data_IF_380844035652
#
_entry.id   IF_380844035652
#
_cell.length_a   1.000
_cell.length_b   1.000
_cell.length_c   1.000
_cell.angle_alpha   90.00
_cell.angle_beta   90.00
_cell.angle_gamma   90.00
#
_symmetry.space_group_name_H-M   'P 1'
#
loop_
_entity.id
_entity.type
_entity.pdbx_description
1 polymer ?
#
# COMPACT_ATOMS: atom_id res chain seq x y z
N UNK A 1 16.90 -11.12 9.84
CA UNK A 1 16.26 -12.16 9.69
C UNK A 1 15.41 -11.74 9.68
N UNK A 2 13.96 -12.47 8.76
CA UNK A 2 13.09 -12.02 8.40
C UNK A 2 12.35 -12.67 9.09
N UNK A 3 10.75 -11.97 9.74
CA UNK A 3 10.43 -12.31 10.31
C UNK A 3 9.06 -13.49 9.35
N UNK A 4 8.98 -14.26 10.38
CA UNK A 4 8.15 -15.56 9.42
C UNK A 4 6.56 -15.04 10.26
N UNK A 5 6.31 -14.56 9.29
CA UNK A 5 4.23 -14.07 8.99
C UNK A 5 3.48 -15.12 9.41
N UNK A 6 2.77 -15.58 10.24
CA UNK A 6 2.05 -16.14 10.12
C UNK A 6 0.71 -15.92 9.37
N UNK A 7 -0.23 -16.82 8.96
CA UNK A 7 -1.25 -16.63 8.35
C UNK A 7 -2.28 -15.10 8.91
N UNK A 8 -2.54 -15.42 10.46
CA UNK A 8 -3.24 -14.21 11.35
C UNK A 8 -3.05 -13.04 11.26
N UNK A 9 -1.22 -12.88 11.08
CA UNK A 9 -0.84 -11.69 11.12
C UNK A 9 -0.98 -11.02 9.94
N UNK A 10 -0.96 -11.72 8.73
CA UNK A 10 -1.18 -11.48 7.24
C UNK A 10 -2.54 -10.90 7.48
N UNK A 11 -3.65 -11.49 7.76
CA UNK A 11 -4.75 -10.95 7.94
C UNK A 11 -5.33 -9.85 8.61
N UNK A 12 -4.67 -9.62 9.26
CA UNK A 12 -4.06 -8.68 10.47
C UNK A 12 -4.13 -7.60 9.28
N UNK A 13 -2.85 -7.38 8.85
CA UNK A 13 -2.04 -6.54 8.18
C UNK A 13 -2.90 -6.42 7.09
N UNK A 14 -3.99 -6.99 6.52
CA UNK A 14 -5.06 -7.14 5.32
C UNK A 14 -5.93 -6.06 5.49
N UNK A 15 -6.37 -6.52 6.15
CA UNK A 15 -7.65 -5.90 7.43
C UNK A 15 -7.36 -4.50 8.23
N UNK A 16 -6.53 -4.04 8.53
CA UNK A 16 -5.71 -2.97 9.41
C UNK A 16 -5.51 -1.70 7.48
N UNK A 17 -5.33 -2.70 6.91
CA UNK A 17 -4.64 -1.69 5.92
C UNK A 17 -6.04 -1.53 4.75
N UNK A 18 -7.01 -2.51 4.95
CA UNK A 18 -8.48 -1.62 3.88
C UNK A 18 -9.56 -1.10 4.69
N UNK A 19 -9.58 -1.13 6.32
CA UNK A 19 -10.11 -0.13 6.85
C UNK A 19 -9.51 1.38 6.86
N UNK A 20 -8.34 1.22 7.41
CA UNK A 20 -7.24 2.54 6.90
C UNK A 20 -6.77 3.18 5.46
N UNK A 21 -7.84 2.43 4.37
CA UNK A 21 -7.59 2.52 2.97
C UNK A 21 -7.83 4.32 2.60
N UNK A 22 -9.07 4.51 2.78
CA UNK A 22 -9.47 5.94 2.78
C UNK A 22 -8.03 7.03 3.26
N UNK A 23 -7.59 6.94 4.18
CA UNK A 23 -6.69 7.77 5.30
C UNK A 23 -5.40 7.52 4.58
N UNK A 24 -4.84 6.20 4.12
CA UNK A 24 -3.77 6.09 3.60
C UNK A 24 -3.85 6.93 2.11
N UNK A 25 -4.59 7.16 1.46
CA UNK A 25 -4.79 7.57 0.34
C UNK A 25 -4.77 9.58 0.61
N UNK A 26 -5.16 9.61 1.55
CA UNK A 26 -5.74 11.19 1.84
C UNK A 26 -4.12 12.06 2.63
N UNK A 27 -3.17 10.66 3.07
CA UNK A 27 -2.08 11.16 3.89
C UNK A 27 -1.04 11.71 2.88
N UNK A 28 -0.81 12.65 2.80
CA UNK A 28 1.09 12.92 2.33
C UNK A 28 1.98 11.74 2.23
N UNK A 29 2.77 12.18 1.25
CA UNK A 29 3.82 10.74 1.42
C UNK A 29 4.78 10.57 2.52
N UNK A 30 4.89 12.00 2.87
CA UNK A 30 5.96 12.07 4.14
C UNK A 30 5.53 11.33 5.32
N UNK A 31 4.15 11.26 5.42
CA UNK A 31 3.46 10.78 6.49
C UNK A 31 3.09 9.62 6.56
N UNK A 32 3.02 8.83 5.41
CA UNK A 32 2.72 7.57 5.39
C UNK A 32 3.44 6.63 6.20
N UNK A 33 4.59 6.46 6.63
CA UNK A 33 5.78 6.10 7.60
C UNK A 33 4.90 5.83 8.87
N UNK A 34 4.39 6.56 9.43
CA UNK A 34 3.49 6.79 10.54
C UNK A 34 1.97 5.59 10.55
N UNK A 35 1.18 5.84 9.49
CA UNK A 35 0.61 4.88 8.75
C UNK A 35 0.53 3.57 8.97
N UNK A 36 2.05 3.16 8.40
CA UNK A 36 2.54 1.60 8.58
C UNK A 36 2.86 1.02 10.26
N UNK A 37 3.55 2.39 10.78
CA UNK A 37 3.92 2.45 11.85
C UNK A 37 2.86 1.77 12.98
N UNK A 38 1.40 2.50 12.63
CA UNK A 38 0.63 2.64 13.26
C UNK A 38 0.01 0.95 13.35
N UNK A 39 -0.11 0.68 11.71
CA UNK A 39 -0.80 -0.70 11.72
C UNK A 39 0.26 -1.56 12.24
N UNK A 40 1.76 -1.58 12.48
CA UNK A 40 2.45 -2.54 13.10
C UNK A 40 2.09 -2.87 14.83
N UNK A 41 2.29 -1.21 14.99
CA UNK A 41 1.66 -1.28 16.82
C UNK A 41 0.28 -1.84 17.02
N UNK A 42 -0.38 -1.83 16.17
CA UNK A 42 -1.55 -2.82 16.50
C UNK A 42 -1.61 -4.77 16.09
N UNK A 43 -0.75 -4.84 15.05
CA UNK A 43 -0.19 -6.31 15.19
C UNK A 43 0.84 -6.39 16.18
N UNK A 44 1.50 -6.01 16.36
CA UNK A 44 2.25 -6.25 17.61
C UNK A 44 1.61 -6.35 19.56
N UNK A 45 0.64 -5.32 19.29
CA UNK A 45 -0.26 -5.70 20.42
C UNK A 45 -1.28 -6.60 20.89
N UNK A 46 -1.54 -6.80 19.82
CA UNK A 46 -2.83 -8.26 19.77
C UNK A 46 -1.84 -9.28 19.72
N UNK A 47 -0.75 -9.69 19.13
CA UNK A 47 -0.04 -10.40 19.39
C UNK A 47 0.52 -10.38 20.16
N UNK A 48 1.29 -9.77 21.33
CA UNK A 48 1.84 -9.55 22.43
C UNK A 48 3.29 -9.54 22.08
N UNK A 49 3.79 -9.19 20.87
CA UNK A 49 4.91 -8.80 20.37
C UNK A 49 5.46 -7.59 20.29
N UNK A 50 6.83 -7.65 20.04
CA UNK A 50 7.25 -6.01 19.57
C UNK A 50 8.21 -6.22 18.46
N UNK A 51 7.79 -7.59 17.24
CA UNK A 51 8.95 -7.87 16.58
C UNK A 51 8.74 -6.95 14.84
N UNK A 52 7.45 -6.00 14.81
CA UNK A 52 7.13 -5.87 13.46
C UNK A 52 7.70 -4.34 13.55
N UNK A 53 7.73 -3.74 12.83
CA UNK A 53 8.12 -2.42 12.15
C UNK A 53 7.35 -2.03 11.16
N UNK A 54 7.01 -0.40 10.87
CA UNK A 54 5.72 0.18 10.04
C UNK A 54 6.49 -0.70 8.59
N UNK A 55 8.36 -0.59 8.64
CA UNK A 55 8.61 -1.36 7.25
C UNK A 55 8.82 -2.24 6.65
N UNK A 56 8.50 -3.44 7.90
CA UNK A 56 7.97 -4.48 7.26
C UNK A 56 6.68 -4.83 7.35
N UNK A 57 5.63 -3.92 8.17
CA UNK A 57 4.25 -3.93 7.11
C UNK A 57 4.23 -3.85 5.78
N UNK A 58 4.31 -2.28 5.33
CA UNK A 58 4.62 -2.75 3.75
C UNK A 58 5.63 -2.78 3.38
N UNK A 59 6.46 -3.40 3.69
CA UNK A 59 7.12 -4.26 2.41
C UNK A 59 6.84 -5.65 2.32
N UNK A 60 5.89 -6.47 3.41
CA UNK A 60 5.16 -7.36 3.45
C UNK A 60 3.90 -6.95 2.88
N UNK A 61 3.06 -5.90 2.69
CA UNK A 61 2.05 -5.78 1.93
C UNK A 61 2.31 -5.71 0.12
N UNK A 62 3.10 -5.05 -0.22
CA UNK A 62 3.75 -4.87 -1.40
C UNK A 62 4.13 -5.86 -2.33
N UNK A 63 4.58 -6.60 -1.32
CA UNK A 63 5.35 -8.70 -1.48
C UNK A 63 3.86 -9.03 -1.67
N UNK A 64 2.60 -9.09 -0.80
CA UNK A 64 1.16 -9.96 -1.20
C UNK A 64 0.72 -9.13 -2.58
N UNK A 65 1.08 -7.82 -2.95
CA UNK A 65 0.53 -7.16 -3.90
C UNK A 65 0.93 -7.43 -5.06
N UNK A 66 2.27 -8.04 -5.14
CA UNK A 66 3.14 -8.38 -6.43
C UNK A 66 2.44 -9.86 -6.67
N UNK A 67 2.42 -10.47 -5.78
CA UNK A 67 2.08 -12.02 -5.85
C UNK A 67 0.65 -12.25 -6.13
N UNK A 68 -0.38 -11.05 -6.02
CA UNK A 68 -1.49 -11.24 -6.60
C UNK A 68 -1.27 -10.67 -7.93
N UNK A 69 -0.80 -9.90 -8.59
CA UNK A 69 -0.58 -9.70 -9.78
C UNK A 69 -0.04 -11.05 -10.99
N UNK A 70 1.15 -11.41 -10.01
CA UNK A 70 1.43 -12.59 -10.83
C UNK A 70 0.76 -14.21 -11.13
N UNK A 71 -0.41 -13.58 -10.09
CA UNK A 71 -1.42 -14.86 -9.70
C UNK A 71 -2.06 -14.51 -10.93
N UNK A 72 -2.42 -13.42 -10.84
CA UNK A 72 -3.67 -12.74 -12.33
C UNK A 72 -2.93 -13.03 -13.39
N UNK A 73 -2.02 -12.65 -13.73
CA UNK A 73 -1.24 -12.93 -14.98
C UNK A 73 -1.15 -14.06 -15.19
N UNK A 74 -0.99 -14.81 -14.62
CA UNK A 74 -0.78 -16.81 -14.98
C UNK A 74 -2.21 -17.30 -15.33
N UNK A 75 -3.13 -17.00 -14.63
CA UNK A 75 -4.73 -17.05 -14.83
C UNK A 75 -5.18 -16.90 -15.77
N UNK A 76 -5.00 -15.26 -16.33
CA UNK A 76 -4.96 -15.07 -17.61
C UNK A 76 -4.40 -15.57 -19.07
N UNK A 77 -3.07 -16.16 -18.69
CA UNK A 77 -2.31 -16.80 -20.00
C UNK A 77 -3.04 -17.83 -19.68
N UNK A 78 -3.11 -18.53 -18.65
CA UNK A 78 -3.93 -20.23 -18.85
C UNK A 78 -5.36 -19.92 -19.00
N UNK A 79 -5.99 -19.32 -18.82
CA UNK A 79 -7.64 -19.01 -19.61
C UNK A 79 -7.50 -18.88 -21.58
N UNK A 80 -6.57 -18.03 -21.93
CA UNK A 80 -6.59 -17.51 -23.26
C UNK A 80 -5.68 -18.59 -23.73
N UNK A 81 -4.81 -19.49 -23.26
CA UNK A 81 -4.24 -20.49 -23.61
C UNK A 81 -5.26 -21.63 -23.82
N UNK A 82 -6.46 -22.06 -22.71
CA UNK A 82 -7.46 -22.88 -23.15
C UNK A 82 -8.95 -22.39 -23.73
N UNK A 83 -8.77 -21.09 -24.19
CA UNK A 83 -9.60 -20.47 -25.14
C UNK A 83 -8.93 -20.74 -26.47
N UNK A 84 -7.77 -20.76 -26.79
CA UNK A 84 -7.34 -21.17 -28.15
C UNK A 84 -6.93 -22.73 -28.06
N UNK A 85 -7.24 -23.25 -27.42
CA UNK A 85 -6.77 -24.64 -27.66
C UNK A 85 -8.64 -25.17 -28.11
N UNK A 86 -9.69 -24.59 -27.35
CA UNK A 86 -11.09 -24.63 -27.90
C UNK A 86 -11.39 -24.14 -28.81
N UNK A 87 -10.80 -22.93 -29.89
CA UNK A 87 -10.96 -22.53 -31.50
C UNK A 87 -10.29 -23.61 -32.14
N UNK A 88 -8.97 -24.66 -31.71
CA UNK A 88 -8.35 -25.07 -32.53
C UNK A 88 -8.96 -25.92 -32.23
N UNK A 89 -10.32 -27.04 -32.59
CA UNK A 89 -10.66 -28.11 -33.10
C UNK A 89 -9.67 -29.28 -33.04
N UNK A 90 -8.96 -30.22 -32.03
CA UNK A 90 -7.47 -30.81 -32.86
C UNK A 90 -7.58 -32.10 -31.16
N UNK A 91 -7.46 -33.31 -31.89
CA UNK A 91 -7.74 -34.43 -31.34
C UNK A 91 -6.50 -34.51 -30.46
N UNK A 92 -5.29 -34.19 -29.93
CA UNK A 92 -4.99 -34.41 -29.08
C UNK A 92 -4.65 -34.15 -28.05
N UNK A 93 -4.80 -35.82 -26.98
CA UNK A 93 -4.97 -35.66 -25.43
C UNK A 93 -3.18 -35.66 -25.22
N UNK A 94 -2.93 -34.33 -25.08
CA UNK A 94 -1.50 -34.04 -24.24
C UNK A 94 -1.92 -33.79 -23.16
N UNK A 95 -2.26 -34.22 -21.97
CA UNK A 95 -2.85 -33.84 -20.96
C UNK A 95 -2.35 -32.62 -20.40
N UNK A 96 -3.23 -31.88 -19.93
CA UNK A 96 -3.53 -30.86 -18.72
C UNK A 96 -2.22 -30.78 -17.75
N UNK A 97 -1.29 -32.00 -17.57
CA UNK A 97 0.11 -32.13 -17.19
C UNK A 97 1.31 -31.37 -17.33
N UNK A 98 1.04 -31.22 -19.07
CA UNK A 98 2.33 -30.78 -19.68
C UNK A 98 2.79 -29.44 -19.38
N UNK A 99 1.52 -28.83 -19.70
CA UNK A 99 1.51 -26.88 -19.34
C UNK A 99 1.91 -26.66 -17.66
N UNK A 100 1.11 -27.38 -16.83
CA UNK A 100 1.33 -27.18 -15.72
C UNK A 100 2.90 -27.89 -14.95
N UNK A 101 3.31 -28.48 -15.76
CA UNK A 101 4.97 -29.12 -15.52
C UNK A 101 6.07 -28.06 -16.37
N UNK A 102 5.83 -27.40 -16.95
CA UNK A 102 6.78 -26.77 -17.63
C UNK A 102 6.64 -24.77 -16.79
N UNK A 103 5.06 -25.11 -16.20
CA UNK A 103 5.55 -23.64 -15.55
C UNK A 103 5.56 -24.23 -13.70
N UNK A 104 5.44 -25.37 -13.26
CA UNK A 104 5.75 -25.93 -11.57
C UNK A 104 6.67 -25.27 -11.07
N UNK A 105 8.07 -24.93 -11.71
CA UNK A 105 9.47 -24.53 -10.94
C UNK A 105 9.17 -23.58 -10.30
N UNK A 106 8.67 -24.07 -8.50
CA UNK A 106 9.37 -23.08 -7.32
C UNK A 106 8.50 -21.41 -7.48
N UNK A 107 7.40 -21.51 -6.99
CA UNK A 107 7.10 -20.57 -5.50
C UNK A 107 6.13 -20.58 -5.16
N UNK A 108 6.18 -20.71 -4.11
CA UNK A 108 5.15 -21.40 -2.82
C UNK A 108 3.87 -19.80 -2.97
N UNK A 109 2.42 -20.15 -3.65
CA UNK A 109 1.42 -19.12 -3.49
C UNK A 109 1.11 -18.83 -2.61
N UNK A 110 1.89 -18.05 -1.14
CA UNK A 110 1.29 -17.29 -0.69
C UNK A 110 0.21 -16.41 -1.22
N UNK A 111 0.12 -15.76 -2.62
CA UNK A 111 -0.82 -14.80 -2.76
C UNK A 111 -2.10 -15.91 -3.05
N UNK A 112 -2.12 -17.34 -3.19
CA UNK A 112 -3.41 -17.70 -3.64
C UNK A 112 -4.10 -17.77 -2.65
N UNK A 113 -3.61 -17.84 -1.34
CA UNK A 113 -4.70 -17.73 -0.08
C UNK A 113 -5.71 -16.09 0.29
N UNK A 114 -4.62 -15.54 -0.22
CA UNK A 114 -5.50 -13.77 0.02
C UNK A 114 -6.25 -13.67 -1.43
N UNK A 115 -5.84 -13.87 -2.79
CA UNK A 115 -6.14 -13.45 -4.23
C UNK A 115 -7.30 -12.99 -4.76
N UNK A 116 -8.31 -13.57 -3.86
CA UNK A 116 -9.79 -12.97 -3.81
C UNK A 116 -10.13 -11.92 -2.83
N UNK A 117 -9.23 -11.21 -1.99
CA UNK A 117 -9.35 -10.18 -0.97
C UNK A 117 -8.78 -9.34 -2.25
N UNK A 118 -7.58 -9.17 -2.46
CA UNK A 118 -7.09 -8.68 -3.30
C UNK A 118 -7.94 -8.12 -5.04
N UNK A 119 -8.38 -8.95 -5.52
CA UNK A 119 -8.65 -9.12 -6.37
C UNK A 119 -10.06 -8.13 -6.84
N UNK A 120 -10.61 -7.37 -4.98
CA UNK A 120 -11.46 -6.39 -5.23
C UNK A 120 -10.63 -4.87 -5.37
N UNK A 121 -9.41 -4.80 -5.62
CA UNK A 121 -8.42 -3.97 -5.36
C UNK A 121 -8.71 -2.80 -4.64
N UNK A 122 -8.85 -3.71 -3.55
CA UNK A 122 -9.37 -2.49 -2.23
C UNK A 122 -8.33 -1.35 -1.68
N UNK A 123 -6.94 -2.03 -2.18
CA UNK A 123 -5.70 -1.11 -2.02
C UNK A 123 -5.57 0.63 -2.84
N UNK A 124 -6.62 0.55 -4.01
CA UNK A 124 -6.38 1.23 -4.85
C UNK A 124 -7.06 2.84 -4.01
N UNK A 125 -7.08 4.03 -5.06
CA UNK A 125 -7.62 5.29 -4.06
C UNK A 125 -9.16 5.20 -4.66
N UNK A 126 -9.61 5.25 -3.53
CA UNK A 126 -11.17 5.17 -3.69
C UNK A 126 -11.56 7.00 -4.38
N UNK A 127 -11.97 6.90 -6.04
CA UNK A 127 -12.32 8.12 -6.12
C UNK A 127 -11.10 8.60 -8.05
N UNK A 128 -10.42 7.35 -8.36
CA UNK A 128 -9.60 7.56 -9.97
C UNK A 128 -11.15 6.81 -10.31
N UNK A 129 -12.10 7.18 -10.51
CA UNK A 129 -12.95 7.32 -12.11
C UNK A 129 -12.12 7.92 -12.77
N UNK A 130 -11.65 7.25 -13.71
CA UNK A 130 -11.23 7.91 -14.89
C UNK A 130 -12.01 8.81 -15.56
N UNK A 131 -11.47 9.74 -15.06
CA UNK A 131 -12.10 11.19 -15.87
C UNK A 131 -11.31 11.01 -17.34
N UNK A 132 -11.81 10.43 -18.52
CA UNK A 132 -11.65 10.94 -19.59
C UNK A 132 -12.16 12.17 -20.18
N UNK A 133 -10.83 13.29 -19.52
CA UNK A 133 -11.55 14.75 -20.28
C UNK A 133 -10.26 14.62 -21.45
N UNK A 134 -11.71 14.64 -22.69
CA UNK A 134 -11.41 15.02 -23.93
C UNK A 134 -11.29 16.70 -23.94
N UNK A 135 -9.35 16.57 -23.91
CA UNK A 135 -9.10 17.98 -23.59
C UNK A 135 -9.26 18.81 -25.25
N UNK A 136 -10.23 19.45 -24.88
CA UNK A 136 -10.71 20.40 -26.49
C UNK A 136 -10.46 21.86 -25.49
N UNK A 137 -9.20 22.48 -25.31
CA UNK A 137 -8.60 23.84 -25.29
C UNK A 137 -8.67 24.41 -26.67
N UNK A 138 -9.50 25.41 -26.82
CA UNK A 138 -8.73 26.69 -27.29
C UNK A 138 -8.55 27.99 -26.10
N UNK A 139 -7.38 28.33 -25.94
CA UNK A 139 -7.03 30.09 -26.14
C UNK A 139 -7.42 31.10 -24.36
N UNK A 140 -6.21 31.57 -24.34
CA UNK A 140 -6.70 32.24 -23.08
C UNK A 140 -6.81 33.69 -22.98
N UNK A 141 -7.19 33.95 -22.20
CA UNK A 141 -7.81 36.03 -22.40
C UNK A 141 -7.16 35.97 -21.27
N UNK A 142 -6.27 36.86 -20.63
CA UNK A 142 -6.08 37.99 -19.81
C UNK A 142 -6.94 38.90 -19.82
N UNK A 143 -7.27 39.02 -18.02
CA UNK A 143 -7.64 40.50 -17.98
C UNK A 143 -7.09 40.68 -16.56
N UNK A 144 -6.12 41.66 -16.01
CA UNK A 144 -6.11 42.06 -14.77
C UNK A 144 -7.29 42.19 -13.40
N UNK A 145 -6.70 43.09 -12.58
CA UNK A 145 -7.05 44.06 -11.92
C UNK A 145 -6.78 43.97 -10.23
N UNK A 146 -5.63 45.28 -10.20
CA UNK A 146 -5.09 45.43 -9.39
C UNK A 146 -5.97 45.57 -7.51
N UNK A 147 -4.91 45.39 -6.69
CA UNK A 147 -4.72 46.86 -5.85
C UNK A 147 -5.22 46.43 -4.21
N UNK A 148 -4.30 45.74 -3.18
CA UNK A 148 -3.93 46.91 -2.32
C UNK A 148 -4.85 45.93 -0.91
N UNK A 149 -4.49 45.28 0.07
CA UNK A 149 -4.38 46.22 1.82
C UNK A 149 -3.64 45.16 2.29
N UNK A 150 -2.72 45.61 3.19
CA UNK A 150 -2.52 44.87 4.37
C UNK A 150 -2.37 45.94 5.66
N UNK A 151 -2.02 46.22 7.13
CA UNK A 151 -0.79 45.17 7.37
C UNK A 151 -1.55 44.45 9.07
N UNK A 152 -0.62 43.73 9.28
CA UNK A 152 -0.26 43.89 11.14
C UNK A 152 -1.44 42.85 12.29
N UNK A 153 -0.62 41.95 12.46
CA UNK A 153 -0.30 41.83 14.09
C UNK A 153 1.09 40.67 14.33
N UNK A 154 2.20 41.54 15.10
CA UNK A 154 3.02 40.82 15.31
C UNK A 154 2.50 40.78 17.09
N UNK A 155 2.90 39.45 17.36
CA UNK A 155 3.04 39.12 19.12
C UNK A 155 3.94 38.07 18.94
N UNK A 156 5.29 38.81 19.53
CA UNK A 156 6.52 37.49 20.23
C UNK A 156 5.89 36.78 21.57
N UNK A 157 5.87 35.80 21.62
CA UNK A 157 5.52 34.84 23.12
C UNK A 157 7.08 33.99 23.69
N UNK A 158 7.96 35.04 24.64
CA UNK A 158 8.92 34.91 25.37
C UNK A 158 9.28 33.24 26.11
N UNK A 159 10.61 32.68 25.98
CA UNK A 159 10.97 31.91 26.63
C UNK A 159 11.02 32.01 28.21
N UNK A 160 10.61 31.46 29.19
CA UNK A 160 11.46 31.75 30.24
C UNK A 160 13.02 30.75 30.73
N UNK A 161 13.98 32.21 30.61
CA UNK A 161 14.92 31.00 31.36
C UNK A 161 15.32 31.05 32.39
N UNK A 162 15.68 29.72 33.45
CA UNK A 162 15.60 29.55 35.03
C UNK A 162 17.12 29.28 35.05
N UNK A 163 17.90 30.13 36.21
CA UNK A 163 19.20 29.94 36.40
C UNK A 163 19.67 28.68 37.15
N UNK A 164 20.96 28.41 36.67
CA UNK A 164 21.73 27.34 37.42
C UNK A 164 22.22 27.47 39.21
N UNK A 165 21.77 26.70 39.73
CA UNK A 165 22.28 26.96 41.33
C UNK A 165 23.51 25.48 41.76
N UNK A 166 24.82 26.69 41.72
CA UNK A 166 25.69 25.76 42.46
C UNK A 166 25.67 25.68 44.07
N UNK A 167 26.24 24.53 44.03
CA UNK A 167 26.89 24.26 45.81
C UNK A 167 26.68 24.64 47.54
N UNK A 168 27.40 23.97 47.87
CA UNK A 168 28.26 24.11 48.37
C UNK A 168 28.32 22.40 48.89
N UNK A 169 29.47 21.65 49.20
CA UNK A 169 30.43 20.51 49.63
C UNK A 169 30.60 21.27 50.95
N UNK A 170 30.08 20.06 52.00
CA UNK A 170 29.92 19.63 53.30
C UNK A 170 31.15 18.92 53.26
N UNK A 171 32.57 19.23 54.27
CA UNK A 171 33.54 18.54 54.99
C UNK A 171 33.28 17.12 55.53
#
# INVERSE_FOLDING_TARGET
MSAQWSEEQIRMLINERKNGNEEYHRTPNRNKRNFWEDIANEINRVNNTNYFTGEDCNKKFLALTRAYYTARAYKKAVAEANAEALLEGSDNTETNEGLKAKVKKKRSLVGEHYYEEFSTEFWKEPGARHSTTLSNTPGPLETGSDTSSSPHKQTKSSRPVTPSTETPVVL
#
